data_IF_092035427247
#
_entry.id   IF_092035427247
#
_cell.length_a   1.000
_cell.length_b   1.000
_cell.length_c   1.000
_cell.angle_alpha   90.00
_cell.angle_beta   90.00
_cell.angle_gamma   90.00
#
_symmetry.space_group_name_H-M   'P 1'
#
loop_
_entity.id
_entity.type
_entity.pdbx_description
1 polymer ?
#
# COMPACT_ATOMS: atom_id res chain seq x y z
N UNK A 1 16.27 17.82 -12.17
CA UNK A 1 15.29 16.74 -11.90
C UNK A 1 14.51 17.05 -11.07
N UNK A 2 14.11 18.09 -10.60
CA UNK A 2 12.89 17.95 -9.75
C UNK A 2 11.75 18.31 -10.60
N UNK A 3 11.93 18.77 -11.41
CA UNK A 3 10.49 19.57 -12.73
C UNK A 3 10.18 18.01 -13.19
N UNK A 4 11.35 17.00 -14.01
CA UNK A 4 11.08 15.91 -14.22
C UNK A 4 10.46 15.24 -13.13
N UNK A 5 10.57 15.07 -12.01
CA UNK A 5 10.03 14.44 -10.64
C UNK A 5 8.55 14.97 -10.79
N UNK A 6 8.67 16.61 -10.70
CA UNK A 6 6.72 16.93 -10.96
C UNK A 6 5.97 16.41 -12.48
N UNK A 7 6.78 16.36 -12.87
CA UNK A 7 6.26 16.12 -14.57
C UNK A 7 5.57 14.13 -14.50
N UNK A 8 6.73 13.56 -13.66
CA UNK A 8 5.86 11.83 -13.27
C UNK A 8 4.68 11.81 -12.75
N UNK A 9 4.74 13.14 -11.30
CA UNK A 9 3.95 13.02 -10.50
C UNK A 9 2.27 13.45 -11.16
N UNK A 10 2.59 14.34 -11.80
CA UNK A 10 1.04 15.31 -12.71
C UNK A 10 1.00 14.07 -13.57
N UNK A 11 1.27 13.38 -13.78
CA UNK A 11 1.72 12.06 -15.03
C UNK A 11 0.63 10.81 -14.24
N UNK A 12 1.29 10.78 -12.94
CA UNK A 12 0.52 9.45 -11.90
C UNK A 12 -0.61 10.26 -11.94
N UNK A 13 -0.66 10.78 -11.45
CA UNK A 13 -2.10 11.80 -10.82
C UNK A 13 -3.22 11.93 -12.01
N UNK A 14 -2.89 12.70 -13.35
CA UNK A 14 -3.83 12.58 -14.35
C UNK A 14 -4.26 11.46 -15.18
N UNK A 15 -2.79 10.24 -15.05
CA UNK A 15 -3.04 9.59 -15.86
C UNK A 15 -3.00 9.62 -17.60
N UNK A 16 -2.61 10.98 -17.71
CA UNK A 16 -2.67 11.75 -19.71
C UNK A 16 -1.29 10.22 -20.30
N UNK A 17 -1.40 10.76 -21.17
CA UNK A 17 -0.30 9.70 -22.41
C UNK A 17 0.61 10.17 -21.93
N UNK A 18 2.20 9.82 -22.21
CA UNK A 18 2.84 10.12 -22.34
C UNK A 18 3.47 11.67 -23.09
N UNK A 19 3.37 11.18 -24.15
CA UNK A 19 2.85 12.69 -25.31
C UNK A 19 2.03 13.74 -24.78
N UNK A 20 1.01 13.78 -24.29
CA UNK A 20 0.39 14.72 -23.70
C UNK A 20 0.89 15.39 -22.62
N UNK A 21 1.94 15.04 -21.91
CA UNK A 21 1.68 15.45 -20.45
C UNK A 21 2.41 16.97 -20.34
N UNK A 22 2.96 17.62 -21.49
CA UNK A 22 3.38 18.97 -21.59
C UNK A 22 1.55 19.67 -21.70
N UNK A 23 0.76 19.23 -22.42
CA UNK A 23 -0.46 19.79 -22.62
C UNK A 23 -1.32 20.24 -21.41
N UNK A 24 -1.31 19.31 -20.90
CA UNK A 24 -2.31 19.49 -19.14
C UNK A 24 -0.93 20.14 -18.43
N UNK A 25 0.03 20.56 -18.75
CA UNK A 25 1.14 21.32 -17.97
C UNK A 25 1.11 23.12 -18.58
N UNK A 26 0.06 23.70 -19.31
CA UNK A 26 0.09 24.38 -20.27
C UNK A 26 0.92 25.75 -19.66
N UNK A 27 1.50 25.92 -18.25
CA UNK A 27 1.75 27.31 -17.97
C UNK A 27 3.19 27.03 -17.72
N UNK A 28 3.92 25.86 -18.08
CA UNK A 28 5.10 25.55 -17.81
C UNK A 28 6.18 25.44 -19.17
N UNK A 29 6.82 26.27 -19.71
CA UNK A 29 7.59 25.75 -20.61
C UNK A 29 8.98 25.08 -19.68
N UNK A 30 9.40 24.00 -19.53
CA UNK A 30 10.31 22.91 -19.84
C UNK A 30 11.18 22.70 -20.65
N UNK A 31 12.54 22.71 -20.48
CA UNK A 31 13.59 22.95 -21.14
C UNK A 31 13.88 21.27 -22.05
N UNK A 32 13.06 20.18 -22.06
CA UNK A 32 12.90 18.95 -21.94
C UNK A 32 11.69 18.68 -22.50
N UNK A 33 11.90 17.55 -23.29
CA UNK A 33 10.54 17.06 -23.90
C UNK A 33 10.32 16.01 -23.33
N UNK A 34 8.95 15.05 -23.28
CA UNK A 34 8.40 14.21 -22.10
C UNK A 34 8.98 12.26 -22.61
N UNK A 35 10.15 12.69 -23.55
CA UNK A 35 10.68 11.09 -23.67
C UNK A 35 11.70 11.39 -22.78
N UNK A 36 12.39 12.83 -22.62
CA UNK A 36 13.30 12.58 -21.39
C UNK A 36 12.38 12.47 -19.93
N UNK A 37 11.83 12.65 -20.01
CA UNK A 37 10.95 12.42 -18.45
C UNK A 37 10.28 10.81 -18.74
N UNK A 38 10.10 10.42 -19.20
CA UNK A 38 9.93 8.72 -19.30
C UNK A 38 11.28 8.16 -19.18
N UNK A 39 12.11 8.77 -19.86
CA UNK A 39 13.81 7.95 -20.21
C UNK A 39 13.89 7.85 -18.55
N UNK A 40 13.93 9.33 -17.62
CA UNK A 40 14.58 9.35 -16.49
C UNK A 40 13.48 8.23 -15.22
N UNK A 41 12.30 8.61 -15.45
CA UNK A 41 11.33 7.51 -14.79
C UNK A 41 11.67 6.15 -15.08
N UNK A 42 11.70 5.59 -16.32
CA UNK A 42 12.33 4.27 -16.21
C UNK A 42 13.77 3.94 -15.84
N UNK A 43 14.33 4.59 -16.17
CA UNK A 43 15.86 4.52 -15.03
C UNK A 43 15.73 4.42 -13.65
N UNK A 44 14.69 5.48 -12.56
CA UNK A 44 14.49 5.34 -11.68
C UNK A 44 13.98 4.32 -11.28
N UNK A 45 12.45 3.66 -12.19
CA UNK A 45 12.43 2.25 -11.56
C UNK A 45 13.37 1.34 -11.41
N UNK A 46 14.16 1.33 -12.54
CA UNK A 46 14.89 -0.20 -12.59
C UNK A 46 16.29 0.30 -11.36
N UNK A 47 16.42 1.72 -10.95
CA UNK A 47 17.55 1.66 -9.92
C UNK A 47 17.02 1.96 -8.63
N UNK A 48 15.57 1.52 -8.47
CA UNK A 48 14.48 1.99 -7.29
C UNK A 48 15.09 2.82 -6.43
N UNK A 49 14.60 3.79 -6.98
CA UNK A 49 15.24 5.20 -6.46
C UNK A 49 13.66 5.53 -5.81
N UNK A 50 12.67 5.17 -6.42
CA UNK A 50 11.13 4.98 -5.69
C UNK A 50 11.24 4.76 -4.29
N UNK A 51 11.94 3.63 -4.31
CA UNK A 51 11.88 2.81 -3.32
C UNK A 51 12.42 3.37 -1.51
N UNK A 52 13.55 3.77 -2.30
CA UNK A 52 14.71 4.52 -1.70
C UNK A 52 13.80 5.77 -1.11
N UNK A 53 13.50 6.65 -1.85
CA UNK A 53 13.19 7.55 -1.61
C UNK A 53 11.75 7.55 -0.35
N UNK A 54 10.81 6.68 -0.70
CA UNK A 54 10.13 6.25 0.24
C UNK A 54 10.14 5.92 1.87
N UNK A 55 11.73 5.43 1.58
CA UNK A 55 12.35 4.84 2.98
C UNK A 55 12.62 5.93 3.43
N UNK A 56 13.56 7.10 2.88
CA UNK A 56 14.12 8.61 3.65
C UNK A 56 13.02 9.67 3.97
N UNK A 57 11.83 9.09 3.33
CA UNK A 57 10.74 10.08 3.90
C UNK A 57 10.10 9.51 5.55
N UNK A 58 10.44 7.81 5.68
CA UNK A 58 9.47 7.76 6.46
C UNK A 58 10.83 7.56 7.75
N UNK A 59 12.32 7.85 7.42
CA UNK A 59 13.00 7.80 8.13
C UNK A 59 13.22 9.66 8.71
N UNK A 60 12.95 10.43 7.92
CA UNK A 60 12.85 11.76 8.13
C UNK A 60 11.77 12.13 8.86
N UNK A 61 10.24 11.49 8.68
CA UNK A 61 9.18 11.62 9.71
C UNK A 61 8.87 10.90 10.71
N UNK A 62 9.38 9.81 10.91
CA UNK A 62 9.21 8.83 12.12
C UNK A 62 8.33 9.32 13.07
N UNK A 63 9.04 10.18 13.25
CA UNK A 63 8.79 10.85 15.08
C UNK A 63 7.28 11.42 15.00
N UNK A 64 6.06 11.77 13.79
CA UNK A 64 5.01 12.06 13.60
C UNK A 64 4.07 11.12 13.30
N UNK A 65 4.72 9.73 13.12
CA UNK A 65 3.88 9.00 12.72
C UNK A 65 3.33 8.48 13.89
N UNK A 66 2.09 8.06 13.98
CA UNK A 66 1.34 7.36 14.71
C UNK A 66 1.17 5.98 15.15
N UNK A 67 2.46 5.33 15.82
CA UNK A 67 2.85 3.70 15.62
C UNK A 67 2.26 2.93 17.00
N UNK A 68 1.19 3.75 17.77
CA UNK A 68 0.49 3.06 18.51
C UNK A 68 -0.69 2.24 17.97
N UNK A 69 -1.35 2.86 17.29
CA UNK A 69 -2.20 1.82 16.48
C UNK A 69 -2.01 1.82 14.71
N UNK A 70 -1.86 0.61 14.39
CA UNK A 70 -1.33 -0.02 12.91
C UNK A 70 -2.59 -0.52 12.50
N UNK A 71 -2.69 -0.17 10.95
CA UNK A 71 -4.24 -0.60 10.47
C UNK A 71 -3.52 -1.44 8.92
N UNK A 72 -3.69 -2.93 9.08
CA UNK A 72 -3.27 -3.59 8.13
C UNK A 72 -4.85 -3.65 7.43
N UNK A 73 -4.53 -3.88 5.91
CA UNK A 73 -5.66 -4.03 5.41
C UNK A 73 -5.43 -4.15 3.53
N UNK A 74 -5.70 -4.96 2.91
CA UNK A 74 -5.69 -4.86 1.47
C UNK A 74 -6.21 -4.40 0.17
N UNK A 75 -5.75 -3.98 -0.64
CA UNK A 75 -6.33 -2.96 -1.49
C UNK A 75 -6.28 -3.82 -2.85
N UNK A 76 -7.41 -3.46 -3.46
CA UNK A 76 -7.58 -4.27 -4.89
C UNK A 76 -7.81 -3.58 -5.93
N UNK A 77 -6.66 -3.39 -6.86
CA UNK A 77 -6.78 -2.26 -8.10
C UNK A 77 -7.18 -3.36 -9.22
N UNK A 78 -8.27 -2.60 -9.93
CA UNK A 78 -8.85 -2.88 -11.54
C UNK A 78 -7.83 -3.11 -12.25
N UNK A 79 -7.53 -3.83 -13.15
CA UNK A 79 -6.56 -4.07 -14.08
C UNK A 79 -7.02 -3.46 -15.52
N UNK A 80 -7.26 -2.96 -16.38
CA UNK A 80 -8.08 -2.84 -17.92
C UNK A 80 -7.19 -3.64 -19.01
N UNK A 81 -5.79 -4.04 -19.17
CA UNK A 81 -4.76 -4.58 -19.89
C UNK A 81 -4.42 -5.81 -19.54
N UNK A 82 -3.65 -6.68 -20.23
CA UNK A 82 -3.32 -8.08 -19.78
C UNK A 82 -2.01 -8.06 -18.76
N UNK A 83 -1.75 -7.70 -17.39
CA UNK A 83 -0.68 -8.26 -16.59
C UNK A 83 -1.00 -9.21 -16.03
N UNK A 84 0.48 -9.65 -16.27
CA UNK A 84 0.49 -10.96 -15.88
C UNK A 84 0.13 -11.60 -14.38
N UNK A 85 -0.22 -11.18 -13.56
CA UNK A 85 -0.62 -10.97 -12.12
C UNK A 85 -1.58 -10.57 -11.80
N UNK A 86 -2.31 -10.31 -12.99
CA UNK A 86 -3.72 -9.71 -12.90
C UNK A 86 -4.93 -11.03 -13.32
N UNK A 87 -5.67 -11.51 -12.18
CA UNK A 87 -6.45 -12.68 -12.69
C UNK A 87 -8.18 -12.16 -12.20
N UNK A 88 -8.91 -12.83 -12.83
CA UNK A 88 -10.26 -12.55 -12.54
C UNK A 88 -10.53 -12.57 -11.12
N UNK A 89 -11.60 -11.44 -10.19
CA UNK A 89 -12.06 -11.50 -8.93
C UNK A 89 -13.36 -11.36 -9.45
N UNK A 90 -14.92 -12.42 -9.11
CA UNK A 90 -15.83 -12.24 -9.17
C UNK A 90 -16.47 -11.54 -8.59
N UNK A 91 -16.22 -10.65 -6.98
CA UNK A 91 -16.71 -9.12 -6.37
C UNK A 91 -16.52 -8.23 -7.28
N UNK A 92 -15.25 -8.07 -7.87
CA UNK A 92 -14.80 -6.84 -8.30
C UNK A 92 -15.26 -7.06 -10.19
N UNK A 93 -15.50 -8.19 -10.26
CA UNK A 93 -16.19 -7.97 -11.97
C UNK A 93 -15.14 -7.94 -13.09
N UNK A 94 -13.95 -8.05 -12.58
CA UNK A 94 -12.97 -7.76 -13.42
C UNK A 94 -11.35 -8.06 -12.77
N UNK A 95 -10.58 -8.10 -13.82
CA UNK A 95 -9.20 -8.53 -13.34
C UNK A 95 -8.30 -6.97 -12.36
N UNK A 96 -8.04 -8.32 -11.51
CA UNK A 96 -7.48 -7.17 -9.92
C UNK A 96 -5.92 -7.93 -10.15
N UNK A 97 -5.56 -6.85 -9.34
CA UNK A 97 -4.22 -7.40 -8.39
C UNK A 97 -4.55 -6.93 -7.06
N UNK A 98 -4.25 -7.35 -5.89
CA UNK A 98 -4.14 -7.39 -4.54
C UNK A 98 -2.62 -6.82 -3.88
N UNK A 99 -2.65 -5.83 -2.89
CA UNK A 99 -1.69 -5.07 -2.50
C UNK A 99 -1.72 -4.90 -0.47
N UNK A 100 -1.13 -5.42 -0.04
CA UNK A 100 -1.06 -5.66 1.49
C UNK A 100 -0.45 -4.35 1.98
N UNK A 101 -0.84 -3.01 2.50
CA UNK A 101 -0.65 -2.14 3.23
C UNK A 101 -0.57 -1.71 4.62
N UNK A 102 0.40 -1.53 4.82
CA UNK A 102 0.18 -1.01 6.42
C UNK A 102 -0.10 0.30 7.10
N UNK A 103 -1.22 0.79 7.37
CA UNK A 103 -0.53 2.45 8.11
C UNK A 103 -0.43 2.37 9.10
N UNK A 104 -0.08 3.46 9.99
CA UNK A 104 -0.23 4.22 11.04
C UNK A 104 -1.45 5.01 11.47
N UNK A 105 -1.52 4.84 12.71
CA UNK A 105 -3.23 5.54 13.46
C UNK A 105 -3.65 6.90 12.89
N UNK A 106 -3.04 7.73 11.96
CA UNK A 106 -3.58 8.93 10.99
C UNK A 106 -3.79 8.12 9.78
N UNK A 107 -3.08 7.07 9.02
CA UNK A 107 -3.43 6.46 7.95
C UNK A 107 -2.34 6.42 7.03
N UNK A 108 -1.51 7.28 7.36
CA UNK A 108 -0.26 7.33 6.79
C UNK A 108 0.23 5.67 6.37
N UNK A 109 0.49 5.60 5.23
CA UNK A 109 1.21 4.41 4.40
C UNK A 109 2.36 3.82 5.08
N UNK A 110 3.04 3.13 5.72
CA UNK A 110 4.01 3.07 6.47
C UNK A 110 4.90 1.90 6.09
N UNK A 111 3.87 0.75 5.24
CA UNK A 111 4.91 -0.57 4.85
C UNK A 111 3.84 -1.24 3.52
N UNK A 112 4.35 -2.24 2.48
CA UNK A 112 3.66 -1.83 1.20
C UNK A 112 4.28 -3.62 1.23
N UNK A 113 3.41 -4.39 1.16
CA UNK A 113 3.32 -5.72 0.56
C UNK A 113 4.05 -6.05 -0.69
N UNK A 114 4.11 -7.03 -0.98
CA UNK A 114 4.31 -7.41 -2.86
C UNK A 114 2.86 -7.22 -3.31
N UNK A 115 2.98 -7.48 -4.61
CA UNK A 115 1.87 -7.42 -5.59
C UNK A 115 1.22 -8.69 -5.77
N UNK A 116 -0.22 -9.21 -5.28
CA UNK A 116 -0.27 -10.79 -5.24
C UNK A 116 -1.33 -10.28 -6.83
N UNK A 117 -1.72 -12.08 -7.31
CA UNK A 117 -2.92 -11.93 -7.86
C UNK A 117 -3.91 -11.99 -7.27
N UNK A 118 -5.32 -10.79 -7.94
CA UNK A 118 -6.42 -10.97 -7.32
C UNK A 118 -7.52 -12.03 -7.28
N UNK A 119 -6.86 -12.82 -7.76
CA UNK A 119 -8.05 -13.92 -7.56
C UNK A 119 -7.50 -14.65 -5.52
N UNK A 120 -6.41 -14.21 -5.27
CA UNK A 120 -6.17 -14.89 -4.09
C UNK A 120 -6.98 -14.18 -2.93
N UNK A 121 -7.38 -14.79 -1.81
CA UNK A 121 -7.72 -14.02 -0.62
C UNK A 121 -6.91 -13.11 0.24
N UNK A 122 -7.15 -12.36 1.08
CA UNK A 122 -6.62 -11.60 2.04
C UNK A 122 -5.44 -12.50 2.92
N UNK A 123 -5.42 -13.65 3.00
CA UNK A 123 -4.66 -14.85 4.03
C UNK A 123 -3.42 -15.28 2.89
N UNK A 124 -3.34 -14.95 1.56
CA UNK A 124 -2.59 -15.71 0.82
C UNK A 124 -1.15 -15.34 0.92
N UNK A 125 -0.36 -15.92 1.51
CA UNK A 125 1.06 -15.85 1.65
C UNK A 125 1.08 -14.82 2.71
N UNK A 126 -0.48 -14.52 3.72
CA UNK A 126 -0.01 -13.41 4.39
C UNK A 126 0.89 -13.23 5.37
N UNK A 127 1.98 -14.48 5.91
CA UNK A 127 2.92 -14.28 6.28
C UNK A 127 4.39 -13.62 5.85
N UNK A 128 4.37 -14.32 4.79
CA UNK A 128 5.41 -13.45 3.89
C UNK A 128 5.65 -11.80 3.67
N UNK A 129 4.20 -11.60 3.47
CA UNK A 129 4.03 -10.24 3.23
C UNK A 129 4.29 -9.73 3.89
N UNK A 130 3.15 -10.05 5.50
CA UNK A 130 3.86 -9.53 6.68
C UNK A 130 4.70 -9.17 7.23
N UNK A 131 5.93 -10.26 7.15
CA UNK A 131 7.10 -10.12 7.35
C UNK A 131 8.02 -8.99 6.60
N UNK A 132 7.76 -9.13 5.42
CA UNK A 132 8.68 -8.21 4.66
C UNK A 132 7.83 -6.69 4.98
N UNK A 133 6.53 -6.81 5.11
CA UNK A 133 6.53 -4.84 5.83
C UNK A 133 7.03 -4.85 7.41
N UNK A 134 6.70 -6.16 8.01
CA UNK A 134 7.71 -5.49 9.24
C UNK A 134 9.14 -5.33 9.08
N UNK A 135 9.87 -6.03 8.27
CA UNK A 135 11.42 -5.88 8.11
C UNK A 135 11.46 -4.44 7.08
N UNK A 136 10.53 -4.04 6.18
CA UNK A 136 10.58 -2.32 5.76
C UNK A 136 10.69 -1.46 7.12
N UNK A 137 9.55 -1.74 7.69
CA UNK A 137 9.44 -0.62 8.53
C UNK A 137 10.47 -0.69 10.09
N UNK A 138 11.11 -1.84 9.91
CA UNK A 138 12.44 -2.14 10.99
C UNK A 138 13.57 -1.41 10.97
N UNK A 139 13.56 -1.50 9.50
CA UNK A 139 14.81 -0.81 8.64
C UNK A 139 14.60 0.92 8.62
N UNK A 140 13.78 1.37 8.58
CA UNK A 140 13.32 2.93 8.76
C UNK A 140 13.37 3.24 10.41
N UNK A 141 13.65 2.28 11.63
CA UNK A 141 13.90 2.55 12.60
C UNK A 141 12.64 2.83 13.26
N UNK A 142 11.37 2.39 12.40
CA UNK A 142 9.94 2.45 13.06
C UNK A 142 9.62 1.55 14.09
N UNK A 143 9.65 1.75 15.32
CA UNK A 143 9.36 0.55 16.39
C UNK A 143 7.51 0.40 16.90
N UNK A 144 7.61 -0.75 16.68
CA UNK A 144 5.86 -1.24 16.69
C UNK A 144 5.89 -1.91 18.06
N UNK A 145 6.69 -2.88 18.69
CA UNK A 145 6.30 -2.79 20.14
C UNK A 145 5.22 -2.35 20.86
N UNK A 146 4.06 -2.98 21.37
CA UNK A 146 3.19 -2.94 22.43
C UNK A 146 1.92 -1.85 21.55
N UNK A 147 2.36 -2.10 20.47
CA UNK A 147 1.44 -1.43 19.14
C UNK A 147 0.00 -2.44 19.48
N UNK A 148 -1.32 -1.22 18.77
CA UNK A 148 -2.39 -2.26 18.50
C UNK A 148 -2.14 -2.82 16.63
N UNK A 149 -2.40 -3.56 16.57
CA UNK A 149 -2.62 -4.21 15.31
C UNK A 149 -3.89 -4.42 14.86
N UNK A 150 -4.68 -3.48 14.16
CA UNK A 150 -6.29 -4.04 13.25
C UNK A 150 -5.82 -3.84 12.20
N UNK A 151 -6.75 -5.33 11.87
CA UNK A 151 -7.39 -5.80 10.39
C UNK A 151 -8.66 -6.27 10.27
N UNK A 152 -9.24 -6.59 9.28
CA UNK A 152 -10.69 -6.81 9.25
C UNK A 152 -10.91 -8.29 9.69
N UNK A 153 -12.08 -9.01 9.96
CA UNK A 153 -12.14 -10.41 10.02
C UNK A 153 -11.60 -11.30 9.14
N UNK A 154 -11.57 -11.22 7.71
CA UNK A 154 -11.15 -11.91 7.04
C UNK A 154 -9.58 -12.16 7.26
N UNK A 155 -8.65 -11.47 8.08
CA UNK A 155 -7.45 -11.93 8.21
C UNK A 155 -7.19 -12.93 9.50
N UNK A 156 -9.05 -13.09 10.17
CA UNK A 156 -8.50 -13.79 11.63
C UNK A 156 -7.52 -15.37 11.24
N UNK A 157 -6.77 -15.41 10.98
CA UNK A 157 -5.64 -16.82 11.23
C UNK A 157 -4.75 -16.82 12.18
N UNK A 158 -4.91 -17.74 12.71
CA UNK A 158 -3.99 -18.30 13.85
C UNK A 158 -2.46 -17.82 13.42
N UNK A 159 -2.11 -18.21 12.31
CA UNK A 159 -0.37 -17.89 12.01
C UNK A 159 -0.25 -16.38 12.09
N UNK A 160 -0.82 -15.35 11.43
CA UNK A 160 -0.95 -14.03 11.39
C UNK A 160 -1.09 -13.29 13.33
N UNK A 161 -1.83 -14.27 13.89
CA UNK A 161 -1.62 -13.10 15.38
C UNK A 161 -0.50 -13.96 15.99
N UNK A 162 0.26 -15.30 16.04
CA UNK A 162 1.23 -15.44 16.33
C UNK A 162 2.39 -14.70 16.20
N UNK A 163 2.53 -14.32 14.19
CA UNK A 163 3.33 -13.24 14.11
C UNK A 163 3.34 -12.01 14.34
N UNK A 164 2.50 -11.58 15.01
CA UNK A 164 2.14 -10.39 15.71
C UNK A 164 2.17 -10.66 17.16
N UNK A 165 2.04 -11.12 18.03
CA UNK A 165 2.47 -11.44 19.05
C UNK A 165 3.77 -11.90 19.50
N UNK A 166 4.49 -12.48 18.27
CA UNK A 166 6.59 -12.66 18.07
C UNK A 166 6.72 -11.40 18.06
N UNK A 167 5.88 -10.55 17.68
CA UNK A 167 6.57 -8.87 17.46
C UNK A 167 6.02 -8.20 18.78
N UNK A 168 5.74 -9.17 19.98
CA UNK A 168 5.60 -7.87 21.12
C UNK A 168 4.30 -6.89 20.56
N UNK A 169 3.58 -7.36 19.91
CA UNK A 169 2.17 -6.25 18.90
C UNK A 169 0.67 -7.14 19.83
N UNK A 170 0.20 -6.42 19.93
CA UNK A 170 -1.50 -6.74 20.23
C UNK A 170 -2.22 -7.07 19.24
N UNK A 171 -2.47 -7.76 18.69
CA UNK A 171 -3.81 -8.48 17.63
C UNK A 171 -4.63 -8.24 17.88
N UNK A 172 -5.82 -6.92 17.52
CA UNK A 172 -6.65 -6.24 17.17
C UNK A 172 -7.66 -6.70 16.01
N UNK A 173 -7.64 -8.05 15.96
CA UNK A 173 -8.88 -8.78 14.75
C UNK A 173 -9.76 -9.34 15.50
N UNK A 174 -10.87 -8.78 14.65
CA UNK A 174 -12.44 -9.31 14.93
C UNK A 174 -12.59 -10.73 14.53
N UNK A 175 -12.62 -11.66 15.37
CA UNK A 175 -13.23 -13.23 15.16
C UNK A 175 -14.03 -13.22 14.02
N UNK A 176 -13.74 -14.14 13.03
CA UNK A 176 -14.33 -14.65 12.00
C UNK A 176 -15.62 -15.92 12.76
N UNK A 177 -16.54 -15.59 12.44
CA UNK A 177 -17.31 -17.04 12.78
C UNK A 177 -16.69 -17.98 11.88
N UNK A 178 -16.90 -17.70 11.12
CA UNK A 178 -16.76 -19.21 9.51
C UNK A 178 -15.46 -20.06 10.07
N UNK A 179 -14.65 -19.29 11.04
CA UNK A 179 -13.53 -19.82 11.57
C UNK A 179 -14.07 -21.10 13.04
N UNK A 180 -15.15 -20.96 13.19
CA UNK A 180 -15.69 -21.61 14.39
C UNK A 180 -16.30 -22.65 13.60
N UNK A 181 -15.47 -23.99 14.79
CA UNK A 181 -16.14 -25.83 14.39
C UNK A 181 -16.61 -25.60 15.49
N UNK A 182 -17.43 -25.13 16.36
CA UNK A 182 -17.97 -25.64 17.53
C UNK A 182 -18.04 -24.44 18.76
N UNK A 183 -18.18 -24.27 20.05
CA UNK A 183 -18.62 -23.39 21.44
C UNK A 183 -16.86 -23.85 21.60
N UNK A 184 -16.04 -22.41 22.08
CA UNK A 184 -15.11 -22.59 22.08
C UNK A 184 -14.59 -22.37 23.32
N UNK A 185 -14.07 -23.08 24.61
CA UNK A 185 -14.47 -23.76 25.78
C UNK A 185 -12.49 -22.24 26.03
N UNK A 186 -12.82 -22.11 26.70
CA UNK A 186 -11.80 -20.87 27.56
C UNK A 186 -11.92 -19.33 27.28
N UNK A 187 -10.75 -18.40 27.70
CA UNK A 187 -10.78 -16.91 27.58
C UNK A 187 -11.24 -16.23 26.45
N UNK A 188 -12.40 -15.04 26.25
CA UNK A 188 -11.92 -14.90 24.46
C UNK A 188 -10.89 -14.17 24.45
N UNK A 189 -11.03 -14.40 22.86
CA UNK A 189 -9.66 -13.12 22.56
C UNK A 189 -9.74 -11.71 22.85
N UNK A 190 -8.74 -11.05 23.25
CA UNK A 190 -9.01 -9.59 23.33
C UNK A 190 -9.52 -8.76 22.17
N UNK A 191 -10.03 -8.54 22.10
CA UNK A 191 -10.93 -7.41 20.99
C UNK A 191 -11.33 -5.92 21.60
N UNK A 192 -10.45 -5.06 21.25
CA UNK A 192 -10.83 -3.70 21.18
C UNK A 192 -11.63 -3.37 20.60
N UNK A 193 -12.82 -2.71 20.64
CA UNK A 193 -13.81 -1.68 19.73
C UNK A 193 -13.82 -0.49 19.66
N UNK A 194 -12.99 0.43 20.41
CA UNK A 194 -12.77 1.80 20.50
C UNK A 194 -12.02 2.08 19.49
N UNK A 195 -10.58 1.14 19.54
CA UNK A 195 -9.40 0.95 19.09
C UNK A 195 -9.49 0.43 17.58
N UNK A 196 -10.73 -0.67 17.12
CA UNK A 196 -10.99 -1.06 15.97
C UNK A 196 -11.56 -0.30 14.71
N UNK A 197 -12.48 1.18 15.56
CA UNK A 197 -13.38 1.51 14.57
C UNK A 197 -12.45 2.91 14.22
N UNK A 198 -11.69 2.84 14.69
CA UNK A 198 -10.47 3.89 14.21
C UNK A 198 -9.79 3.49 12.73
N UNK A 199 -10.22 2.35 12.47
CA UNK A 199 -9.61 1.43 11.37
C UNK A 199 -10.01 2.29 9.93
N UNK A 200 -10.82 2.78 9.95
CA UNK A 200 -11.90 3.71 8.68
C UNK A 200 -10.75 4.51 8.34
N UNK A 201 -10.07 5.07 8.87
CA UNK A 201 -9.12 5.78 8.32
C UNK A 201 -7.89 5.14 7.01
N UNK A 202 -8.01 3.94 7.10
CA UNK A 202 -7.00 3.25 6.07
C UNK A 202 -8.61 3.80 4.73
N UNK A 203 -9.42 3.69 4.98
CA UNK A 203 -10.63 3.66 3.40
C UNK A 203 -10.54 5.15 2.85
N UNK A 204 -9.72 6.10 3.76
CA UNK A 204 -9.70 7.84 3.41
C UNK A 204 -8.07 7.64 2.76
N UNK A 205 -7.45 6.50 2.76
CA UNK A 205 -6.00 6.54 2.72
C UNK A 205 -6.29 5.75 1.16
N UNK A 206 -6.72 4.47 1.30
CA UNK A 206 -7.42 4.00 0.24
C UNK A 206 -8.09 4.73 -1.40
N UNK A 207 -9.09 5.81 -0.56
CA UNK A 207 -9.68 6.80 -1.52
C UNK A 207 -8.92 7.69 -2.23
N UNK A 208 -7.81 8.03 -1.38
CA UNK A 208 -6.40 9.21 -2.17
C UNK A 208 -6.01 8.07 -3.34
N UNK A 209 -5.41 7.29 -2.70
CA UNK A 209 -4.63 6.06 -3.71
C UNK A 209 -5.56 6.06 -5.01
N UNK A 210 -6.57 5.66 -5.01
CA UNK A 210 -7.92 5.33 -5.87
C UNK A 210 -7.79 6.65 -6.91
N UNK A 211 -7.86 8.03 -6.03
CA UNK A 211 -7.93 8.57 -6.87
C UNK A 211 -6.77 9.31 -8.06
N UNK A 212 -5.63 8.72 -7.74
CA UNK A 212 -4.56 8.59 -9.15
C UNK A 212 -4.98 8.14 -10.11
N UNK A 213 -5.64 8.67 -10.96
CA UNK A 213 -5.59 8.19 -12.30
C UNK A 213 -4.78 6.83 -13.01
N UNK A 214 -3.62 6.77 -12.99
CA UNK A 214 -2.51 6.05 -13.57
C UNK A 214 -3.14 4.62 -12.82
N UNK A 215 -3.90 4.41 -11.25
CA UNK A 215 -3.55 3.04 -11.06
C UNK A 215 -5.07 2.82 -12.06
N UNK A 216 -5.68 3.33 -12.25
CA UNK A 216 -6.64 2.85 -13.21
C UNK A 216 -6.55 2.56 -14.80
N UNK A 217 -5.34 3.68 -15.62
CA UNK A 217 -5.47 3.66 -16.80
C UNK A 217 -4.28 3.02 -17.30
N UNK A 218 -3.98 1.73 -17.78
CA UNK A 218 -3.31 1.15 -18.84
C UNK A 218 -1.75 0.93 -17.88
N UNK A 219 -0.96 -0.05 -18.47
CA UNK A 219 0.26 0.16 -18.56
C UNK A 219 1.31 0.58 -17.28
N UNK A 220 1.18 0.72 -16.10
CA UNK A 220 2.35 0.64 -15.11
C UNK A 220 2.54 -0.36 -14.49
N UNK A 221 1.79 -1.50 -15.10
CA UNK A 221 1.88 -2.90 -14.44
C UNK A 221 2.70 -4.00 -15.32
N UNK A 222 3.78 -3.15 -16.13
CA UNK A 222 4.88 -4.43 -16.33
C UNK A 222 5.21 -5.32 -15.30
N UNK A 223 5.42 -6.25 -14.34
CA UNK A 223 5.95 -6.87 -13.67
C UNK A 223 7.14 -6.65 -12.99
N UNK A 224 7.79 -6.02 -13.57
CA UNK A 224 9.44 -5.49 -12.88
C UNK A 224 8.81 -3.93 -12.20
N UNK A 225 7.39 -3.00 -12.45
CA UNK A 225 7.48 -2.15 -11.90
C UNK A 225 6.34 -1.94 -11.34
N UNK A 226 6.16 -2.63 -10.50
CA UNK A 226 4.79 -2.72 -9.83
C UNK A 226 5.08 -2.07 -8.40
N UNK A 227 6.08 -2.63 -7.88
CA UNK A 227 6.38 -1.85 -6.49
C UNK A 227 6.42 -0.82 -6.19
N UNK A 228 6.78 0.07 -7.84
CA UNK A 228 7.77 1.42 -7.34
C UNK A 228 6.54 2.38 -7.43
N UNK A 229 5.55 1.77 -8.25
CA UNK A 229 4.73 3.18 -8.58
C UNK A 229 3.70 3.00 -7.49
N UNK A 230 3.14 1.96 -6.77
CA UNK A 230 1.90 2.43 -4.94
C UNK A 230 3.20 2.56 -4.28
N UNK A 231 4.30 2.94 -4.47
CA UNK A 231 5.59 3.53 -3.46
C UNK A 231 5.72 5.06 -3.87
N UNK A 232 5.73 5.39 -4.99
CA UNK A 232 5.44 6.93 -5.52
C UNK A 232 4.14 7.50 -5.21
N UNK A 233 2.95 6.93 -5.60
CA UNK A 233 1.54 7.37 -4.80
C UNK A 233 1.79 7.59 -3.24
N UNK A 234 2.21 6.54 -2.39
CA UNK A 234 2.45 6.85 -1.31
C UNK A 234 3.53 7.91 -1.08
N UNK A 235 4.49 8.46 -1.58
CA UNK A 235 5.34 9.55 -1.37
C UNK A 235 4.85 10.64 -1.07
N UNK A 236 3.83 10.71 -2.42
CA UNK A 236 2.59 12.04 -2.59
C UNK A 236 1.94 12.17 -1.39
N UNK A 237 1.34 11.38 -0.73
CA UNK A 237 0.51 11.42 0.70
C UNK A 237 1.24 12.34 1.58
N UNK A 238 2.35 12.31 1.36
CA UNK A 238 3.06 12.67 2.58
C UNK A 238 3.35 14.20 2.50
N UNK A 239 3.10 14.42 1.86
CA UNK A 239 3.74 16.20 1.09
C UNK A 239 2.59 16.96 1.86
N UNK A 240 1.61 16.41 2.43
CA UNK A 240 0.16 17.03 3.24
C UNK A 240 0.50 17.43 4.59
N UNK A 241 1.67 16.54 5.14
CA UNK A 241 1.83 16.73 6.18
C UNK A 241 3.02 18.05 6.79
#
# INVERSE_FOLDING_TARGET
MYDIFRCVVHKAKTGCQWEHLFVDLECVKYPFSWQTVYYYHSKWIKAGVYEKAFFAILIEYQLLLDTEKLNLDGTHTLVKKAAESAKYQHRKKGRTSNVLVLTDGRGYPIGIGDIISGNHNDLYDIIGLFSKIMNQIKKCGIFVENSYLNADKGFDCKKLRRAIHRRKMFPNIKENPRNRKGNKRGKKRFFDEKVYKKRFVNERSFAWIDSFRTKTVRNIFNYRNKNTFLKDLLRNGLQFL
#
